data_IF_527725820028
#
_entry.id   IF_527725820028
#
_cell.length_a   1.000
_cell.length_b   1.000
_cell.length_c   1.000
_cell.angle_alpha   90.00
_cell.angle_beta   90.00
_cell.angle_gamma   90.00
#
_symmetry.space_group_name_H-M   'P 1'
#
loop_
_entity.id
_entity.type
_entity.pdbx_description
1 polymer ?
#
# COMPACT_ATOMS: atom_id res chain seq x y z
N UNK A 1 40.88 -45.13 16.25
CA UNK A 1 40.31 -43.44 16.03
C UNK A 1 39.09 -43.92 14.86
N UNK A 2 37.99 -44.21 15.39
CA UNK A 2 36.93 -44.54 13.70
C UNK A 2 36.35 -43.12 13.62
N UNK A 3 36.23 -42.47 12.68
CA UNK A 3 35.44 -41.83 12.06
C UNK A 3 33.99 -42.10 11.77
N UNK A 4 32.60 -41.54 12.38
CA UNK A 4 31.42 -41.72 11.99
C UNK A 4 31.12 -40.52 10.95
N UNK A 5 30.46 -40.96 9.59
CA UNK A 5 29.81 -40.24 9.11
C UNK A 5 28.28 -40.07 9.43
N UNK A 6 27.82 -38.91 10.21
CA UNK A 6 26.32 -38.86 10.04
C UNK A 6 25.54 -38.95 8.57
N UNK A 7 24.92 -39.44 7.92
CA UNK A 7 23.70 -38.44 7.13
C UNK A 7 23.03 -37.37 7.54
N UNK A 8 23.29 -36.40 6.36
CA UNK A 8 22.31 -35.93 6.40
C UNK A 8 20.83 -36.14 6.08
N UNK A 9 19.97 -35.83 6.91
CA UNK A 9 18.25 -35.79 6.47
C UNK A 9 18.10 -34.46 6.34
N UNK A 10 17.69 -34.48 5.03
CA UNK A 10 16.39 -33.54 4.29
C UNK A 10 15.42 -34.01 4.35
N UNK A 11 14.88 -33.36 5.60
CA UNK A 11 12.94 -33.20 5.69
C UNK A 11 12.51 -31.84 4.66
N UNK A 12 12.50 -32.70 3.29
CA UNK A 12 11.10 -31.93 2.74
C UNK A 12 9.64 -31.83 3.26
N UNK A 13 9.31 -30.49 3.90
CA UNK A 13 7.96 -30.16 3.89
C UNK A 13 7.33 -30.03 3.01
N UNK A 14 6.73 -30.82 1.96
CA UNK A 14 5.96 -30.35 1.39
C UNK A 14 4.96 -30.01 1.69
N UNK A 15 4.06 -29.04 2.04
CA UNK A 15 2.72 -28.94 2.74
C UNK A 15 2.21 -28.66 1.32
N UNK A 16 1.46 -29.74 0.08
CA UNK A 16 -0.11 -29.38 -0.52
C UNK A 16 -0.75 -28.74 0.32
N UNK A 17 -1.36 -27.26 0.24
CA UNK A 17 -2.95 -26.81 0.52
C UNK A 17 -3.40 -26.65 -0.68
N UNK A 18 -4.15 -27.56 -1.27
CA UNK A 18 -5.26 -27.61 -1.96
C UNK A 18 -6.43 -26.98 -1.30
N UNK A 19 -7.17 -25.68 -1.34
CA UNK A 19 -8.25 -24.94 -1.09
C UNK A 19 -9.31 -24.53 -1.94
N UNK A 20 -10.16 -25.21 -2.10
CA UNK A 20 -11.05 -25.12 -2.95
C UNK A 20 -12.01 -23.92 -2.81
N UNK A 21 -12.65 -23.48 -4.18
CA UNK A 21 -13.54 -22.54 -3.75
C UNK A 21 -14.74 -23.03 -3.31
N UNK A 22 -15.42 -21.91 -1.82
CA UNK A 22 -16.58 -21.76 -1.60
C UNK A 22 -17.74 -20.62 -2.13
N UNK A 23 -18.58 -20.74 -3.06
CA UNK A 23 -19.64 -19.76 -3.83
C UNK A 23 -20.05 -19.68 -2.68
N UNK A 24 -20.82 -18.28 -2.40
CA UNK A 24 -21.92 -18.23 -1.27
C UNK A 24 -22.82 -17.15 -2.37
N UNK A 25 -23.52 -17.44 -2.67
CA UNK A 25 -25.07 -16.77 -3.43
C UNK A 25 -25.24 -15.52 -2.94
N UNK A 26 -25.84 -14.69 -3.85
CA UNK A 26 -26.62 -13.39 -3.50
C UNK A 26 -25.56 -11.95 -3.30
N UNK A 27 -25.26 -11.23 -3.88
CA UNK A 27 -24.27 -10.05 -3.50
C UNK A 27 -23.33 -10.13 -4.18
N UNK A 28 -22.92 -9.82 -5.35
CA UNK A 28 -21.79 -9.27 -5.86
C UNK A 28 -20.87 -8.90 -5.05
N UNK A 29 -19.76 -9.11 -4.37
CA UNK A 29 -18.37 -9.07 -4.16
C UNK A 29 -17.32 -8.99 -4.76
N UNK A 30 -17.40 -8.22 -5.90
CA UNK A 30 -16.12 -8.21 -6.82
C UNK A 30 -14.54 -7.54 -5.61
N UNK A 31 -14.27 -8.90 -5.50
CA UNK A 31 -12.81 -9.10 -5.07
C UNK A 31 -12.01 -8.52 -6.10
N UNK A 32 -12.10 -7.04 -6.01
CA UNK A 32 -10.65 -6.26 -6.73
C UNK A 32 -9.58 -6.93 -5.96
N UNK A 33 -9.08 -8.21 -6.66
CA UNK A 33 -7.82 -8.50 -6.56
C UNK A 33 -6.89 -7.40 -6.71
N UNK A 34 -6.08 -7.09 -5.70
CA UNK A 34 -5.03 -6.25 -5.75
C UNK A 34 -4.14 -7.06 -6.83
N UNK A 35 -3.81 -6.70 -8.52
CA UNK A 35 -3.04 -7.26 -8.95
C UNK A 35 -1.44 -7.13 -8.82
N UNK A 36 -1.56 -8.13 -7.80
CA UNK A 36 -0.11 -8.07 -6.94
C UNK A 36 0.73 -9.38 -7.75
N UNK A 37 1.57 -8.53 -8.92
CA UNK A 37 2.46 -8.78 -9.61
C UNK A 37 3.86 -9.34 -8.81
N UNK A 38 3.56 -11.34 -8.82
CA UNK A 38 5.08 -11.53 -8.29
C UNK A 38 5.86 -11.40 -7.38
N UNK A 39 5.25 -10.93 -6.04
CA UNK A 39 6.40 -10.46 -4.97
C UNK A 39 6.03 -11.97 -3.87
N UNK A 40 6.61 -12.44 -3.34
CA UNK A 40 5.97 -13.98 -2.48
C UNK A 40 4.92 -13.39 -1.27
N UNK A 41 4.25 -14.21 -1.31
CA UNK A 41 3.53 -14.53 0.23
C UNK A 41 3.66 -13.65 1.35
N UNK A 42 3.66 -12.04 1.17
CA UNK A 42 2.88 -11.48 2.20
C UNK A 42 1.42 -11.59 2.46
N UNK A 43 1.22 -12.38 3.50
CA UNK A 43 -0.22 -12.48 3.89
C UNK A 43 -1.42 -10.83 3.58
N UNK A 44 -2.21 -11.46 3.15
CA UNK A 44 -3.08 -10.06 2.77
C UNK A 44 -4.22 -9.88 3.63
N UNK A 45 -3.77 -10.55 5.08
CA UNK A 45 -5.22 -10.70 5.78
C UNK A 45 -5.40 -9.21 6.34
N UNK A 46 -6.39 -8.81 6.88
CA UNK A 46 -6.95 -7.74 7.33
C UNK A 46 -5.86 -7.85 8.77
N UNK A 47 -5.23 -6.51 9.29
CA UNK A 47 -4.35 -6.28 10.32
C UNK A 47 -5.40 -5.88 11.57
N UNK A 48 -5.10 -6.52 12.99
CA UNK A 48 -5.25 -6.08 14.25
C UNK A 48 -5.84 -4.70 13.82
N UNK A 49 -7.36 -4.25 14.94
CA UNK A 49 -7.62 -2.76 15.26
C UNK A 49 -6.63 -2.04 15.66
N UNK A 50 -6.42 -1.02 15.30
CA UNK A 50 -5.13 0.05 15.88
C UNK A 50 -4.08 -0.37 14.48
N UNK A 51 -4.04 -0.70 14.30
CA UNK A 51 -2.85 -1.16 12.81
C UNK A 51 -3.61 -0.71 11.17
N UNK A 52 -2.27 -0.58 10.65
CA UNK A 52 -2.36 -0.50 9.21
C UNK A 52 -1.76 -1.20 8.58
N UNK A 53 -1.72 -2.17 7.59
CA UNK A 53 -0.90 -2.59 6.81
C UNK A 53 -0.26 -1.86 4.98
N UNK A 54 0.91 -1.29 5.09
CA UNK A 54 1.51 -0.68 3.94
C UNK A 54 1.66 -1.62 3.03
N UNK A 55 1.39 -1.58 1.87
CA UNK A 55 2.47 -1.94 0.67
C UNK A 55 2.61 -1.49 -0.61
N UNK A 56 3.81 -1.51 -1.11
CA UNK A 56 4.14 -0.66 -1.82
C UNK A 56 4.83 -1.44 -3.08
N UNK A 57 4.25 -0.84 -4.82
CA UNK A 57 4.49 -1.54 -5.57
C UNK A 57 5.07 -0.04 -6.60
N UNK A 58 6.12 -0.92 -7.31
CA UNK A 58 6.49 -0.07 -8.59
C UNK A 58 5.44 -0.27 -10.03
N UNK A 59 4.86 0.54 -10.48
CA UNK A 59 4.30 0.45 -11.23
C UNK A 59 5.12 0.53 -13.00
N UNK A 60 5.67 1.66 -12.62
CA UNK A 60 6.64 2.13 -13.74
C UNK A 60 7.85 2.50 -13.13
N UNK A 61 8.97 1.86 -13.80
CA UNK A 61 10.25 2.99 -12.88
C UNK A 61 11.19 3.34 -14.13
N UNK A 62 11.24 4.52 -14.23
CA UNK A 62 12.39 4.85 -15.60
C UNK A 62 12.45 6.20 -15.23
N UNK A 63 14.05 6.81 -15.77
CA UNK A 63 14.33 8.11 -15.70
C UNK A 63 13.94 9.59 -15.95
N UNK A 64 12.76 9.32 -17.05
CA UNK A 64 11.63 10.29 -17.23
C UNK A 64 10.21 10.32 -16.28
N UNK A 65 10.21 8.84 -16.21
CA UNK A 65 8.80 8.69 -15.46
C UNK A 65 8.94 7.70 -14.75
N UNK A 66 7.84 8.04 -13.18
CA UNK A 66 7.86 7.14 -12.43
C UNK A 66 5.89 7.05 -11.85
N UNK A 67 5.76 5.78 -11.71
CA UNK A 67 4.63 5.37 -11.28
C UNK A 67 4.58 4.73 -10.32
N UNK A 68 4.48 4.52 -9.05
CA UNK A 68 4.29 4.02 -7.90
C UNK A 68 3.00 3.88 -6.76
N UNK A 69 2.38 2.78 -6.48
CA UNK A 69 1.55 2.73 -5.87
C UNK A 69 1.67 1.95 -4.60
N UNK A 70 0.87 2.44 -3.17
CA UNK A 70 0.93 2.10 -1.71
C UNK A 70 -0.44 1.34 -1.88
N UNK A 71 -0.67 0.75 -1.67
CA UNK A 71 -2.10 0.07 -0.71
C UNK A 71 -2.14 0.45 1.11
N UNK A 72 -3.18 0.67 1.54
CA UNK A 72 -3.58 1.17 2.86
C UNK A 72 -4.52 0.08 3.24
N UNK A 73 -4.66 -0.88 4.25
CA UNK A 73 -5.13 -2.07 4.65
C UNK A 73 -5.56 -1.45 5.77
N UNK A 74 -6.60 -0.84 6.42
CA UNK A 74 -6.74 -1.11 8.08
C UNK A 74 -7.38 -2.00 9.04
N UNK A 75 -7.30 -2.05 9.90
CA UNK A 75 -7.78 -3.21 11.05
C UNK A 75 -8.96 -2.09 11.47
N UNK A 76 -9.41 -1.13 10.84
CA UNK A 76 -10.66 -0.26 11.11
C UNK A 76 -10.99 0.58 9.99
N UNK A 77 -12.28 0.90 9.54
CA UNK A 77 -12.19 2.09 8.85
C UNK A 77 -11.93 3.30 8.53
N UNK A 78 -11.85 4.10 7.69
CA UNK A 78 -11.91 5.53 7.62
C UNK A 78 -13.17 5.89 6.96
N UNK A 79 -13.82 6.87 7.61
CA UNK A 79 -14.78 7.88 6.73
C UNK A 79 -13.98 9.07 6.00
N UNK A 80 -13.09 9.57 6.35
CA UNK A 80 -12.51 10.70 5.80
C UNK A 80 -11.34 10.89 5.33
N UNK A 81 -10.78 11.32 3.65
CA UNK A 81 -9.55 11.52 3.34
C UNK A 81 -9.44 12.81 2.90
N UNK A 82 -8.12 12.99 3.32
CA UNK A 82 -8.16 15.16 2.85
C UNK A 82 -6.95 14.99 2.20
N UNK A 83 -6.61 15.70 1.36
CA UNK A 83 -5.26 16.09 0.44
C UNK A 83 -4.76 17.32 0.95
N UNK A 84 -3.41 17.80 1.30
CA UNK A 84 -3.20 19.35 1.50
C UNK A 84 -1.53 19.66 1.21
N UNK A 85 -1.21 20.18 0.09
CA UNK A 85 0.38 19.83 -0.38
C UNK A 85 0.69 18.60 -0.69
N UNK A 86 1.88 18.32 -0.13
CA UNK A 86 1.97 16.98 0.61
C UNK A 86 1.77 15.95 1.51
N UNK A 87 0.89 16.53 2.22
CA UNK A 87 0.44 16.12 3.60
C UNK A 87 -0.70 15.49 2.69
N UNK A 88 -1.06 14.03 3.12
CA UNK A 88 -2.75 13.44 3.29
C UNK A 88 -2.85 12.88 4.12
N UNK A 89 -4.23 12.43 4.69
CA UNK A 89 -4.66 12.20 5.95
C UNK A 89 -5.92 10.84 5.74
N UNK A 90 -5.88 10.24 6.27
CA UNK A 90 -7.11 9.09 6.67
C UNK A 90 -7.41 9.16 8.05
N UNK A 91 -8.67 9.63 7.90
CA UNK A 91 -9.09 9.68 9.82
C UNK A 91 -10.57 9.71 10.07
N UNK A 92 -11.35 9.82 11.29
CA UNK A 92 -12.66 9.66 11.54
C UNK A 92 -13.21 7.69 11.74
N UNK A 93 -11.87 7.45 12.71
CA UNK A 93 -11.92 5.88 12.40
C UNK A 93 -13.12 5.30 12.90
N UNK A 94 -13.34 4.01 12.50
CA UNK A 94 -14.80 3.17 13.13
C UNK A 94 -14.46 1.93 12.89
N UNK A 95 -15.25 0.67 14.13
CA UNK A 95 -14.40 -0.63 13.71
C UNK A 95 -15.17 -1.06 12.31
N UNK A 96 -14.12 -1.85 12.04
CA UNK A 96 -14.49 -3.02 11.15
C UNK A 96 -15.72 -3.74 11.34
N UNK A 97 -17.03 -3.55 10.07
CA UNK A 97 -17.96 -4.28 10.24
C UNK A 97 -19.26 -3.48 11.43
N UNK A 98 -18.91 -2.22 11.53
CA UNK A 98 -19.91 -1.39 11.79
C UNK A 98 -21.03 -1.69 11.37
N UNK A 99 -22.14 -2.08 12.27
CA UNK A 99 -23.37 -2.12 11.50
C UNK A 99 -24.20 -1.10 10.99
N UNK A 100 -24.09 0.07 12.48
CA UNK A 100 -24.80 1.45 12.03
C UNK A 100 -24.31 2.62 11.36
N UNK A 101 -23.15 1.96 10.19
CA UNK A 101 -21.99 3.13 9.27
C UNK A 101 -22.05 2.06 8.16
N UNK A 102 -22.35 2.96 6.83
CA UNK A 102 -21.98 2.27 5.48
C UNK A 102 -20.85 3.36 4.93
N UNK A 103 -20.60 4.69 5.49
CA UNK A 103 -19.98 5.70 5.25
C UNK A 103 -18.57 5.01 5.42
N UNK A 104 -17.85 4.69 4.79
CA UNK A 104 -16.57 4.83 4.95
C UNK A 104 -15.57 3.80 4.28
N UNK A 105 -14.70 3.55 4.30
CA UNK A 105 -13.47 2.28 3.75
C UNK A 105 -12.43 2.04 4.43
N UNK A 106 -12.55 0.37 4.37
CA UNK A 106 -11.05 0.30 4.90
C UNK A 106 -9.76 -0.46 4.26
N UNK A 107 -9.62 -0.04 2.96
CA UNK A 107 -8.72 0.13 1.63
C UNK A 107 -8.47 1.14 0.91
N UNK A 108 -7.60 1.91 1.03
CA UNK A 108 -7.43 2.84 0.19
C UNK A 108 -5.82 3.08 -0.67
N UNK A 109 -5.73 2.94 -1.83
CA UNK A 109 -4.74 3.29 -2.45
C UNK A 109 -4.30 4.92 -2.76
N UNK A 110 -2.90 5.11 -2.17
CA UNK A 110 -2.16 6.38 -3.20
C UNK A 110 -1.13 5.64 -3.70
N UNK A 111 -1.38 6.49 -5.40
CA UNK A 111 -0.61 6.41 -6.65
C UNK A 111 -0.04 7.64 -6.67
N UNK A 112 1.35 7.81 -6.75
CA UNK A 112 2.07 8.53 -7.30
C UNK A 112 2.71 8.35 -8.65
N UNK A 113 2.30 9.40 -9.47
CA UNK A 113 2.76 9.53 -10.89
C UNK A 113 3.66 10.85 -10.92
N UNK A 114 5.00 10.55 -11.89
CA UNK A 114 5.88 11.61 -12.00
C UNK A 114 6.49 11.52 -13.06
N UNK A 115 6.67 13.08 -14.05
CA UNK A 115 6.84 12.86 -15.48
C UNK A 115 7.74 14.19 -15.98
N UNK A 116 8.89 13.67 -15.79
CA UNK A 116 9.60 14.91 -16.28
C UNK A 116 9.40 15.73 -17.63
N UNK A 117 9.09 14.98 -18.57
CA UNK A 117 8.52 15.59 -20.03
C UNK A 117 7.36 16.98 -19.29
N UNK A 118 6.50 16.71 -18.64
CA UNK A 118 5.45 17.44 -17.81
C UNK A 118 5.88 18.36 -16.94
N UNK A 119 7.42 17.68 -16.25
CA UNK A 119 7.89 18.75 -15.36
C UNK A 119 6.67 18.80 -13.90
N UNK A 120 6.18 17.85 -13.79
CA UNK A 120 5.33 17.75 -12.54
C UNK A 120 5.09 16.72 -11.93
N UNK A 121 4.24 16.34 -10.77
CA UNK A 121 3.72 15.19 -10.39
C UNK A 121 2.94 14.96 -9.36
N UNK A 122 2.10 14.00 -9.47
CA UNK A 122 0.66 13.90 -8.87
C UNK A 122 1.01 12.81 -8.07
N UNK A 123 0.26 13.23 -6.72
CA UNK A 123 -0.83 12.04 -5.88
C UNK A 123 -1.89 11.90 -5.63
N UNK A 124 -2.40 10.74 -6.12
CA UNK A 124 -4.07 10.76 -6.33
C UNK A 124 -3.97 9.49 -5.04
N UNK A 125 -5.13 9.72 -3.47
CA UNK A 125 -5.56 8.68 -2.21
C UNK A 125 -7.21 8.47 -2.92
N UNK A 126 -7.03 7.14 -3.27
CA UNK A 126 -8.31 6.86 -3.66
C UNK A 126 -9.00 5.47 -3.32
N UNK A 127 -10.15 5.66 -2.06
CA UNK A 127 -10.68 4.54 -1.40
C UNK A 127 -11.76 3.52 -2.60
N UNK A 128 -12.02 2.45 -1.99
CA UNK A 128 -13.00 1.71 -1.91
C UNK A 128 -14.62 1.79 -2.41
N UNK A 129 -14.93 2.79 -1.26
CA UNK A 129 -15.99 3.67 -1.35
C UNK A 129 -16.19 4.79 -2.33
N UNK A 130 -15.34 4.71 -3.24
CA UNK A 130 -15.05 5.64 -4.18
C UNK A 130 -14.28 7.30 -4.04
N UNK A 131 -14.26 7.44 -2.46
CA UNK A 131 -13.50 8.71 -2.32
C UNK A 131 -12.10 8.63 -3.04
N UNK A 132 -12.05 10.22 -3.51
CA UNK A 132 -10.80 10.44 -4.20
C UNK A 132 -10.30 11.94 -3.56
N UNK A 133 -9.10 12.01 -3.27
CA UNK A 133 -8.49 13.16 -3.21
C UNK A 133 -7.05 13.06 -3.81
N UNK A 134 -6.62 14.49 -4.25
CA UNK A 134 -5.46 14.45 -4.93
C UNK A 134 -4.64 15.73 -4.59
N UNK A 135 -3.02 16.05 -4.65
CA UNK A 135 -2.40 16.87 -4.40
C UNK A 135 -1.45 16.64 -5.54
N UNK A 136 -0.09 17.75 -5.77
CA UNK A 136 0.60 17.69 -6.80
C UNK A 136 1.59 18.52 -6.75
N UNK A 137 2.68 19.08 -7.54
CA UNK A 137 3.37 20.03 -7.61
C UNK A 137 4.53 19.62 -9.14
N UNK A 138 4.93 20.86 -9.01
CA UNK A 138 6.75 20.86 -10.13
C UNK A 138 7.51 19.92 -9.39
N UNK A 139 7.84 19.32 -10.49
CA UNK A 139 9.56 18.70 -10.33
C UNK A 139 10.69 19.42 -10.10
N UNK A 140 11.55 19.51 -9.58
CA UNK A 140 13.02 20.21 -9.81
C UNK A 140 13.11 20.68 -11.61
N UNK A 141 12.97 22.07 -11.86
CA UNK A 141 13.72 21.78 -13.66
C UNK A 141 15.46 21.50 -13.51
N UNK A 142 15.60 20.76 -15.17
CA UNK A 142 16.33 20.16 -15.18
C UNK A 142 16.98 18.87 -14.46
N UNK A 143 16.19 18.19 -13.58
CA UNK A 143 16.50 17.17 -13.03
C UNK A 143 15.71 15.54 -13.66
N UNK A 144 15.80 14.43 -13.80
CA UNK A 144 15.77 13.63 -14.49
C UNK A 144 14.42 13.06 -12.75
N UNK A 145 13.38 12.21 -13.39
CA UNK A 145 12.37 11.72 -12.37
C UNK A 145 12.96 11.22 -11.21
N UNK A 146 13.88 9.82 -11.64
CA UNK A 146 14.89 9.01 -11.05
C UNK A 146 15.56 10.03 -9.93
N UNK A 147 16.18 11.05 -10.27
CA UNK A 147 16.97 12.13 -9.17
C UNK A 147 16.05 13.06 -8.29
N UNK A 148 14.78 13.53 -9.06
CA UNK A 148 13.92 14.34 -8.24
C UNK A 148 13.29 13.63 -7.21
N UNK A 149 12.91 12.09 -7.55
CA UNK A 149 11.72 11.27 -6.85
C UNK A 149 12.28 10.52 -6.24
N UNK A 150 12.41 10.19 -4.91
CA UNK A 150 12.75 9.15 -4.27
C UNK A 150 11.97 8.11 -2.98
N UNK A 151 11.17 7.36 -3.82
CA UNK A 151 9.92 6.05 -3.31
C UNK A 151 10.85 6.13 -1.72
N UNK A 152 10.01 6.10 -0.57
CA UNK A 152 10.03 5.25 0.45
C UNK A 152 9.77 4.05 0.20
N UNK A 153 10.41 2.85 0.46
CA UNK A 153 10.36 1.60 0.50
C UNK A 153 10.39 1.36 2.16
N UNK A 154 9.09 1.38 2.88
CA UNK A 154 8.90 -0.28 3.52
C UNK A 154 8.93 -1.07 3.22
N UNK A 155 9.21 -2.02 3.95
CA UNK A 155 8.96 -3.27 3.33
C UNK A 155 8.37 -3.67 2.35
N UNK A 156 7.80 -4.27 1.61
CA UNK A 156 6.96 -4.74 0.65
C UNK A 156 5.12 -4.88 1.04
N UNK A 157 5.68 -5.48 2.47
CA UNK A 157 4.13 -5.13 3.13
C UNK A 157 4.72 -5.16 4.78
N UNK A 158 4.34 -3.59 4.98
CA UNK A 158 4.64 -3.43 6.64
C UNK A 158 3.79 -3.56 7.31
N UNK A 159 3.16 -3.73 8.50
CA UNK A 159 2.42 -3.39 9.54
C UNK A 159 3.27 -2.65 10.49
N UNK A 160 1.87 -1.22 11.18
CA UNK A 160 2.29 -0.05 11.48
C UNK A 160 0.93 0.09 12.43
N UNK A 161 1.46 0.51 13.77
CA UNK A 161 0.32 0.65 14.91
C UNK A 161 0.17 2.23 14.27
N UNK A 162 -1.15 2.52 14.39
CA UNK A 162 -1.86 4.05 14.63
C UNK A 162 -2.21 4.77 15.78
N UNK A 163 -1.95 6.16 15.70
CA UNK A 163 -1.84 7.01 14.74
C UNK A 163 -0.73 7.14 13.77
N UNK A 164 -0.29 7.06 12.96
CA UNK A 164 0.86 6.87 11.91
C UNK A 164 0.91 8.37 10.92
N UNK A 165 2.28 8.30 10.64
CA UNK A 165 2.81 9.16 9.77
C UNK A 165 4.00 8.22 8.70
N UNK A 166 3.17 7.96 7.92
CA UNK A 166 3.73 7.09 6.51
C UNK A 166 4.64 8.36 5.40
N UNK A 167 5.95 7.96 5.54
CA UNK A 167 6.03 8.49 4.15
C UNK A 167 6.04 7.83 2.83
N UNK A 168 5.90 8.44 1.98
CA UNK A 168 5.59 7.50 0.27
C UNK A 168 6.98 7.92 0.19
N UNK A 169 7.03 8.90 -0.43
CA UNK A 169 8.23 9.67 -1.38
C UNK A 169 9.02 10.92 -0.73
N UNK A 170 9.90 10.54 -1.39
CA UNK A 170 10.35 12.81 -1.16
C UNK A 170 10.84 12.84 -2.68
N UNK A 171 10.23 13.83 -2.71
CA UNK A 171 10.48 14.71 -4.01
C UNK A 171 11.25 16.27 -3.44
N UNK A 172 12.64 16.02 -3.83
CA UNK A 172 13.56 16.94 -3.88
C UNK A 172 14.08 17.04 -2.33
N UNK A 173 14.08 15.88 -1.94
CA UNK A 173 14.00 15.79 -0.20
C UNK A 173 12.73 16.55 0.58
N UNK A 174 11.79 16.61 -0.43
CA UNK A 174 10.67 17.20 0.35
C UNK A 174 9.57 15.80 0.31
N UNK A 175 9.49 15.69 2.24
CA UNK A 175 8.34 14.27 1.92
C UNK A 175 6.98 14.69 1.73
N UNK A 176 6.19 13.48 0.69
CA UNK A 176 4.84 13.49 0.38
C UNK A 176 4.44 11.86 1.46
N UNK A 177 3.51 12.63 2.41
CA UNK A 177 3.62 11.49 3.43
C UNK A 177 1.53 11.51 3.57
N UNK A 178 0.75 10.58 4.22
CA UNK A 178 -0.04 10.09 4.79
C UNK A 178 0.13 10.15 6.23
N UNK A 179 -0.92 10.39 6.80
CA UNK A 179 -1.40 10.68 8.41
C UNK A 179 -2.43 9.62 8.37
N UNK A 180 -2.47 8.34 9.06
CA UNK A 180 -3.49 7.56 9.62
C UNK A 180 -4.04 7.24 10.76
N UNK A 181 -5.22 7.53 10.92
CA UNK A 181 -5.92 8.11 11.84
C UNK A 181 -5.87 8.69 13.16
N UNK A 182 -5.69 10.13 12.05
CA UNK A 182 -5.85 10.98 13.08
C UNK A 182 -7.45 11.72 13.29
#
# INVERSE_FOLDING_TARGET
MKRTRNPLRIVGISLLAIGAVAALSGGAFVLLQPRIGSMGNAATSVPAPGNVRVSATPIESGADRLTMEWSFLGGTNWSKATATGNEFALSETYPLNDTGRSDGCHTYYARLDADAKTGKWTLMLHGSDGTEVRSGGNLPPGKSVADAVKPAQNEPSAVIGTPAQITLARIDGVPVRVSVAR
#
